data_IF_685383196902
#
_entry.id   IF_685383196902
#
_cell.length_a   1.000
_cell.length_b   1.000
_cell.length_c   1.000
_cell.angle_alpha   90.00
_cell.angle_beta   90.00
_cell.angle_gamma   90.00
#
_symmetry.space_group_name_H-M   'P 1'
#
loop_
_entity.id
_entity.type
_entity.pdbx_description
1 polymer ?
#
# COMPACT_ATOMS: atom_id res chain seq x y z
N UNK A 1 -29.02 -17.32 -13.91
CA UNK A 1 -29.16 -16.07 -13.87
C UNK A 1 -28.11 -15.13 -14.41
N UNK A 2 -28.53 -14.31 -15.22
CA UNK A 2 -27.46 -14.11 -15.87
C UNK A 2 -27.80 -12.30 -16.07
N UNK A 3 -27.12 -11.41 -16.77
CA UNK A 3 -26.79 -10.36 -16.72
C UNK A 3 -26.52 -9.78 -18.64
N UNK A 4 -27.44 -8.77 -18.99
CA UNK A 4 -26.87 -8.25 -20.32
C UNK A 4 -26.34 -7.02 -20.07
N UNK A 5 -24.77 -6.64 -20.17
CA UNK A 5 -24.61 -5.15 -19.85
C UNK A 5 -23.88 -4.66 -21.77
N UNK A 6 -24.02 -3.75 -22.04
CA UNK A 6 -23.00 -2.75 -22.56
C UNK A 6 -21.70 -2.78 -22.21
N UNK A 7 -20.37 -3.31 -22.85
CA UNK A 7 -18.93 -3.38 -22.52
C UNK A 7 -18.34 -2.75 -23.71
N UNK A 8 -17.34 -1.93 -22.87
CA UNK A 8 -16.15 -1.41 -24.18
C UNK A 8 -15.26 -2.39 -24.41
N UNK A 9 -15.41 -2.64 -25.45
CA UNK A 9 -14.39 -3.58 -26.26
C UNK A 9 -13.07 -2.86 -26.81
N UNK A 10 -11.98 -2.98 -26.70
CA UNK A 10 -10.72 -2.57 -27.77
C UNK A 10 -11.02 -3.03 -28.94
N UNK A 11 -11.77 -1.99 -29.93
CA UNK A 11 -11.80 -1.99 -31.53
C UNK A 11 -9.91 -3.12 -32.12
N UNK A 12 -10.00 -4.31 -32.96
CA UNK A 12 -9.19 -5.07 -33.65
C UNK A 12 -8.37 -3.85 -34.57
N UNK A 13 -7.23 -3.63 -33.96
CA UNK A 13 -6.09 -2.59 -34.85
C UNK A 13 -6.12 -3.41 -36.12
N UNK A 14 -6.13 -2.69 -37.13
CA UNK A 14 -5.95 -3.50 -38.50
C UNK A 14 -3.76 -2.98 -38.48
N UNK A 15 -3.23 -3.89 -38.03
CA UNK A 15 -1.52 -4.02 -38.21
C UNK A 15 -1.57 -4.25 -39.77
N UNK A 16 -0.88 -3.13 -40.81
CA UNK A 16 -0.57 -3.71 -41.81
C UNK A 16 0.57 -3.12 -42.03
N UNK A 17 1.42 -4.07 -43.46
CA UNK A 17 2.23 -4.09 -43.11
C UNK A 17 3.01 -3.61 -44.42
N UNK A 18 3.84 -2.18 -44.34
CA UNK A 18 4.11 -1.08 -45.17
C UNK A 18 5.45 -1.47 -45.57
N UNK A 19 5.91 -1.25 -46.91
CA UNK A 19 7.02 -1.93 -47.64
C UNK A 19 7.55 -0.48 -47.84
N UNK A 20 8.97 -0.45 -47.89
CA UNK A 20 9.81 0.74 -48.44
C UNK A 20 10.19 0.25 -49.78
N UNK A 21 10.10 1.60 -50.91
CA UNK A 21 10.03 1.00 -52.10
C UNK A 21 11.67 0.44 -52.43
N UNK A 22 12.73 1.24 -51.92
CA UNK A 22 14.01 0.81 -51.83
C UNK A 22 14.30 -0.10 -51.25
N UNK A 23 13.28 -0.86 -50.38
CA UNK A 23 13.95 -2.24 -49.32
C UNK A 23 13.29 -3.46 -49.43
N UNK A 24 13.69 -4.89 -49.26
CA UNK A 24 12.81 -5.42 -48.57
C UNK A 24 12.53 -5.85 -47.16
N UNK A 25 12.58 -4.56 -46.23
CA UNK A 25 11.86 -4.52 -44.83
C UNK A 25 10.80 -4.10 -44.95
N UNK A 26 9.80 -4.50 -44.41
CA UNK A 26 8.76 -3.90 -43.91
C UNK A 26 8.26 -3.16 -42.26
N UNK A 27 7.65 -2.55 -42.43
CA UNK A 27 7.78 -1.68 -40.90
C UNK A 27 6.14 -2.24 -40.60
N UNK A 28 5.61 -2.08 -39.22
CA UNK A 28 4.18 -2.36 -39.46
C UNK A 28 3.54 -1.24 -38.96
N UNK A 29 2.46 -0.45 -39.72
CA UNK A 29 1.93 0.48 -39.25
C UNK A 29 0.67 0.25 -38.69
N UNK A 30 -0.02 0.88 -37.54
CA UNK A 30 -1.03 0.69 -36.26
C UNK A 30 -0.49 -0.03 -35.59
N UNK A 31 0.82 -0.58 -35.81
CA UNK A 31 1.21 -0.92 -33.93
C UNK A 31 1.82 0.23 -33.10
N UNK A 32 0.95 0.40 -32.26
CA UNK A 32 1.03 1.76 -31.31
C UNK A 32 0.48 2.84 -31.20
N UNK A 33 -0.75 3.15 -32.17
CA UNK A 33 -1.54 4.16 -31.86
C UNK A 33 -2.03 4.61 -30.43
N UNK A 34 -1.86 5.40 -30.19
CA UNK A 34 -2.16 5.74 -28.32
C UNK A 34 -3.62 5.73 -28.08
N UNK A 35 -4.41 5.99 -29.53
CA UNK A 35 -5.72 5.43 -29.40
C UNK A 35 -6.54 4.58 -29.54
N UNK A 36 -6.57 3.85 -28.40
CA UNK A 36 -7.79 2.54 -28.31
C UNK A 36 -8.83 2.86 -28.63
N UNK A 37 -9.35 2.92 -29.72
CA UNK A 37 -10.57 3.18 -30.30
C UNK A 37 -11.90 1.85 -29.45
N UNK A 38 -12.58 2.46 -28.71
CA UNK A 38 -13.28 0.80 -28.28
C UNK A 38 -15.24 1.41 -28.55
N UNK A 39 -15.39 -0.09 -29.09
CA UNK A 39 -16.60 -0.14 -29.14
C UNK A 39 -17.49 -0.86 -28.63
N UNK A 40 -18.74 -0.43 -28.27
CA UNK A 40 -19.64 -0.70 -27.65
C UNK A 40 -19.89 -1.99 -27.58
N UNK A 41 -20.03 -3.65 -26.85
CA UNK A 41 -20.52 -4.66 -27.32
C UNK A 41 -21.13 -5.11 -25.96
N UNK A 42 -22.89 -5.75 -26.62
CA UNK A 42 -23.54 -6.25 -25.56
C UNK A 42 -22.83 -7.55 -25.57
N UNK A 43 -23.10 -8.02 -24.04
CA UNK A 43 -22.22 -9.34 -23.66
C UNK A 43 -23.13 -9.79 -22.70
N UNK A 44 -23.91 -10.59 -22.66
CA UNK A 44 -24.80 -11.36 -21.29
C UNK A 44 -23.79 -12.32 -20.66
N UNK A 45 -23.96 -11.91 -19.37
CA UNK A 45 -22.71 -12.61 -18.23
C UNK A 45 -23.77 -13.63 -17.29
N UNK A 46 -23.21 -14.74 -17.49
CA UNK A 46 -23.80 -15.56 -16.79
C UNK A 46 -23.37 -15.90 -15.34
N UNK A 47 -24.43 -15.56 -14.12
CA UNK A 47 -24.29 -15.82 -12.80
C UNK A 47 -23.82 -17.27 -12.29
N UNK A 48 -22.61 -17.75 -11.99
CA UNK A 48 -22.23 -19.13 -11.77
C UNK A 48 -22.21 -18.89 -9.73
N UNK A 49 -23.05 -19.71 -9.55
CA UNK A 49 -23.10 -20.28 -8.10
C UNK A 49 -22.01 -21.10 -7.29
N UNK A 50 -21.11 -20.45 -6.55
CA UNK A 50 -20.34 -21.07 -5.47
C UNK A 50 -20.62 -22.07 -4.74
N UNK A 51 -21.78 -22.22 -4.77
CA UNK A 51 -22.76 -23.51 -4.37
C UNK A 51 -23.24 -24.56 -4.81
N UNK A 52 -22.42 -24.43 -5.96
CA UNK A 52 -22.95 -25.17 -7.10
C UNK A 52 -21.40 -26.78 -6.99
N UNK A 53 -22.06 -27.96 -7.66
CA UNK A 53 -21.06 -28.81 -7.24
C UNK A 53 -19.60 -28.11 -8.13
N UNK A 54 -19.71 -27.55 -9.45
CA UNK A 54 -18.49 -27.00 -10.18
C UNK A 54 -17.95 -25.63 -9.16
N UNK A 55 -19.16 -24.70 -8.56
CA UNK A 55 -18.67 -24.09 -7.90
C UNK A 55 -17.77 -24.30 -6.22
N UNK A 56 -17.92 -25.33 -5.71
CA UNK A 56 -17.44 -26.09 -4.89
C UNK A 56 -16.00 -26.41 -5.25
N UNK A 57 -15.98 -27.33 -6.48
CA UNK A 57 -14.77 -27.91 -7.16
C UNK A 57 -13.78 -26.51 -7.08
N UNK A 58 -14.38 -25.53 -7.91
CA UNK A 58 -13.65 -24.73 -8.37
C UNK A 58 -12.85 -24.25 -6.69
N UNK A 59 -13.99 -23.67 -5.81
CA UNK A 59 -13.16 -23.07 -4.37
C UNK A 59 -12.15 -23.93 -3.93
N UNK A 60 -12.25 -25.18 -4.03
CA UNK A 60 -11.07 -26.37 -3.66
C UNK A 60 -10.06 -26.57 -4.55
N UNK A 61 -10.24 -26.28 -5.72
CA UNK A 61 -9.11 -26.28 -7.11
C UNK A 61 -8.49 -24.92 -6.63
N UNK A 62 -8.84 -23.60 -6.85
CA UNK A 62 -8.84 -22.23 -6.81
C UNK A 62 -7.83 -22.09 -5.65
N UNK A 63 -8.18 -22.49 -4.42
CA UNK A 63 -7.89 -21.66 -3.36
C UNK A 63 -6.09 -21.15 -3.27
N UNK A 64 -5.25 -22.34 -3.68
CA UNK A 64 -3.93 -22.68 -3.30
C UNK A 64 -3.07 -21.71 -4.40
N UNK A 65 -3.64 -21.56 -5.64
CA UNK A 65 -3.22 -20.60 -6.75
C UNK A 65 -3.72 -19.18 -6.98
N UNK A 66 -4.61 -18.96 -6.36
CA UNK A 66 -5.36 -17.83 -5.92
C UNK A 66 -4.48 -17.15 -4.73
N UNK A 67 -4.24 -17.74 -3.41
CA UNK A 67 -3.18 -17.77 -2.58
C UNK A 67 -2.05 -17.37 -2.76
N UNK A 68 -1.38 -17.99 -4.02
CA UNK A 68 -0.38 -17.65 -4.33
C UNK A 68 0.31 -16.30 -5.58
N UNK A 69 -0.57 -16.26 -6.13
CA UNK A 69 -1.21 -15.23 -7.03
C UNK A 69 -1.29 -14.11 -6.74
N UNK A 70 -1.69 -13.96 -4.90
CA UNK A 70 -2.03 -12.55 -4.42
C UNK A 70 -0.44 -12.17 -4.19
N UNK A 71 -0.02 -10.88 -5.12
CA UNK A 71 2.04 -10.97 -4.75
C UNK A 71 2.08 -10.31 -3.59
N UNK A 72 0.75 -9.14 -3.32
CA UNK A 72 0.81 -8.43 -2.04
C UNK A 72 1.16 -8.88 -1.00
N UNK A 73 0.68 -10.09 -0.67
CA UNK A 73 0.55 -11.25 0.28
C UNK A 73 2.39 -11.43 0.48
N UNK A 74 3.17 -11.78 -0.75
CA UNK A 74 4.68 -12.06 -0.66
C UNK A 74 5.43 -10.84 -0.41
N UNK A 75 5.15 -9.05 -0.93
CA UNK A 75 5.98 -8.35 -0.75
C UNK A 75 5.49 -7.58 0.87
N UNK A 76 4.35 -7.86 1.66
CA UNK A 76 3.91 -7.32 2.68
C UNK A 76 4.89 -8.10 3.77
N UNK A 77 4.59 -9.90 3.59
CA UNK A 77 5.41 -10.56 4.76
C UNK A 77 7.35 -10.24 4.51
N UNK A 78 7.80 -9.63 3.29
CA UNK A 78 9.17 -9.42 3.36
C UNK A 78 9.44 -8.43 4.36
N UNK A 79 8.56 -7.68 4.36
CA UNK A 79 8.35 -6.13 4.40
C UNK A 79 8.66 -6.04 6.15
N UNK A 80 7.19 -7.22 6.42
CA UNK A 80 7.15 -7.35 7.54
C UNK A 80 7.88 -7.86 8.17
N UNK A 81 9.17 -8.85 7.84
CA UNK A 81 10.17 -9.43 8.38
C UNK A 81 10.91 -8.24 8.64
N UNK A 82 11.18 -7.84 7.89
CA UNK A 82 12.41 -6.74 8.44
C UNK A 82 11.68 -5.57 9.14
N UNK A 83 10.90 -5.32 9.57
CA UNK A 83 10.22 -4.01 9.98
C UNK A 83 10.57 -4.98 11.72
N UNK A 84 9.86 -6.09 11.44
CA UNK A 84 10.00 -7.04 13.16
C UNK A 84 11.56 -7.40 13.38
N UNK A 85 12.43 -7.23 12.35
CA UNK A 85 13.40 -7.83 13.09
C UNK A 85 14.60 -6.58 13.45
N UNK A 86 13.85 -5.05 13.20
CA UNK A 86 14.33 -4.02 13.46
C UNK A 86 13.60 -3.61 15.22
N UNK A 87 12.53 -4.16 14.94
CA UNK A 87 11.48 -3.96 16.40
C UNK A 87 12.54 -4.95 17.42
N UNK A 88 12.43 -6.22 17.03
CA UNK A 88 13.16 -6.72 18.33
C UNK A 88 14.34 -6.59 18.37
N UNK A 89 15.09 -5.89 17.50
CA UNK A 89 16.40 -4.92 17.77
C UNK A 89 16.67 -4.26 18.61
N UNK A 90 15.46 -3.74 18.94
CA UNK A 90 14.81 -2.47 19.86
C UNK A 90 15.76 -1.27 19.00
N UNK A 91 15.22 -1.37 17.64
CA UNK A 91 16.27 -0.43 16.52
C UNK A 91 15.56 0.90 16.52
N UNK A 92 13.93 0.51 16.47
CA UNK A 92 12.86 1.95 16.20
C UNK A 92 12.57 2.15 17.66
N UNK A 93 12.70 1.74 18.77
CA UNK A 93 12.44 1.94 20.51
C UNK A 93 13.41 2.91 20.72
N UNK A 94 15.08 2.87 20.65
CA UNK A 94 16.16 3.29 20.17
C UNK A 94 16.05 5.30 19.35
N UNK A 95 15.55 4.92 18.34
CA UNK A 95 15.29 5.93 17.20
C UNK A 95 14.48 6.92 18.21
N UNK A 96 13.98 6.16 18.11
CA UNK A 96 12.16 7.37 18.62
C UNK A 96 12.85 7.96 20.19
N UNK A 97 13.32 7.07 21.29
CA UNK A 97 13.90 7.96 22.01
C UNK A 97 14.87 8.85 22.06
N UNK A 98 16.03 8.71 21.08
CA UNK A 98 17.22 9.73 20.93
C UNK A 98 16.57 10.83 20.36
N UNK A 99 15.60 10.59 19.22
CA UNK A 99 14.96 11.84 18.65
C UNK A 99 13.93 13.16 19.24
N UNK A 100 13.38 11.93 20.53
CA UNK A 100 12.90 13.39 21.82
C UNK A 100 13.64 13.37 22.27
N UNK A 101 14.95 13.06 22.75
CA UNK A 101 15.69 13.56 23.71
C UNK A 101 16.36 14.35 23.54
N UNK A 102 16.74 14.83 21.87
CA UNK A 102 17.57 15.97 21.63
C UNK A 102 16.20 17.10 20.98
N UNK A 103 15.03 16.95 21.30
CA UNK A 103 14.20 18.10 21.09
C UNK A 103 14.67 19.57 21.55
N UNK A 104 14.27 19.91 21.16
CA UNK A 104 14.33 21.75 21.58
C UNK A 104 13.36 22.08 22.19
N UNK A 105 13.11 22.49 23.63
CA UNK A 105 11.78 23.26 24.12
C UNK A 105 10.92 23.59 23.40
N UNK A 106 10.87 24.18 22.81
CA UNK A 106 10.03 25.26 21.64
C UNK A 106 9.17 24.18 20.21
N UNK A 107 9.92 23.45 19.95
CA UNK A 107 9.46 22.65 18.79
C UNK A 107 9.20 20.87 19.60
N UNK A 108 9.64 20.56 20.77
CA UNK A 108 9.00 19.49 21.45
C UNK A 108 7.46 19.23 21.02
N UNK A 109 6.15 19.44 21.21
CA UNK A 109 5.26 19.29 20.22
C UNK A 109 5.17 18.53 19.14
N UNK A 110 5.67 19.88 18.06
CA UNK A 110 6.05 19.17 16.78
C UNK A 110 6.88 17.72 16.50
N UNK A 111 7.56 18.04 17.23
CA UNK A 111 8.73 16.74 17.09
C UNK A 111 7.75 15.79 17.73
N UNK A 112 7.35 15.39 18.49
CA UNK A 112 6.23 14.29 19.29
C UNK A 112 5.40 13.74 18.03
N UNK A 113 4.41 14.76 17.33
CA UNK A 113 3.60 14.34 16.45
C UNK A 113 4.36 13.77 14.91
N UNK A 114 5.59 14.47 14.84
CA UNK A 114 6.20 14.03 13.65
C UNK A 114 6.63 12.52 13.69
N UNK A 115 7.58 12.24 15.04
CA UNK A 115 7.89 10.92 15.40
C UNK A 115 6.60 10.13 15.37
N UNK A 116 5.51 10.58 15.41
CA UNK A 116 4.08 9.82 15.77
C UNK A 116 3.70 9.42 14.32
N UNK A 117 3.99 9.91 13.81
CA UNK A 117 3.58 9.78 12.02
C UNK A 117 4.53 8.83 11.41
N UNK A 118 6.13 9.06 11.70
CA UNK A 118 7.21 8.22 11.16
C UNK A 118 7.21 6.73 12.21
N UNK A 119 6.56 6.50 13.16
CA UNK A 119 6.23 5.57 14.12
C UNK A 119 5.44 4.36 13.23
N UNK A 120 4.41 4.79 12.29
CA UNK A 120 3.51 3.66 11.92
C UNK A 120 4.60 2.21 10.84
N UNK A 121 5.86 2.83 10.63
CA UNK A 121 6.78 1.28 10.06
C UNK A 121 6.73 0.66 10.93
N UNK A 122 6.63 0.96 12.55
CA UNK A 122 7.00 0.20 13.79
C UNK A 122 5.82 -0.34 14.15
N UNK A 123 4.63 -0.41 13.60
CA UNK A 123 3.46 -0.43 13.67
C UNK A 123 2.73 -0.67 15.11
N UNK A 124 3.36 -0.93 16.13
CA UNK A 124 2.57 -1.21 17.73
C UNK A 124 3.92 -0.19 18.81
N UNK A 125 5.12 -0.51 18.08
CA UNK A 125 6.13 0.58 19.28
C UNK A 125 5.56 1.76 19.04
N UNK A 126 4.93 2.73 18.48
CA UNK A 126 4.34 3.83 18.16
C UNK A 126 3.70 3.88 19.58
N UNK A 127 2.29 3.55 19.51
CA UNK A 127 1.80 3.30 20.64
C UNK A 127 2.21 2.92 22.25
N UNK A 128 2.96 2.03 22.08
CA UNK A 128 3.58 1.55 23.66
C UNK A 128 4.63 2.30 23.95
N UNK A 129 5.52 3.09 22.74
CA UNK A 129 6.65 3.85 23.39
C UNK A 129 6.43 5.51 23.50
N UNK A 130 5.84 5.77 22.15
CA UNK A 130 6.07 7.49 21.77
C UNK A 130 4.87 8.15 22.84
N UNK A 131 3.80 7.74 23.25
CA UNK A 131 2.63 8.19 24.14
C UNK A 131 3.27 8.61 25.34
N UNK A 132 3.95 7.63 26.03
CA UNK A 132 4.29 7.74 27.33
C UNK A 132 5.67 8.62 27.61
N UNK A 133 7.17 8.19 26.45
CA UNK A 133 7.67 9.32 26.19
C UNK A 133 7.14 11.02 26.33
N UNK A 134 5.92 11.12 25.43
CA UNK A 134 5.60 12.70 24.94
C UNK A 134 5.27 13.13 26.19
N UNK A 135 4.50 12.44 27.45
CA UNK A 135 3.92 12.72 28.40
C UNK A 135 5.18 13.28 29.29
N UNK A 136 6.21 12.40 29.57
CA UNK A 136 7.63 12.56 30.34
C UNK A 136 8.29 13.33 29.51
N UNK A 137 8.56 13.73 28.23
CA UNK A 137 9.01 14.81 27.25
C UNK A 137 9.05 16.20 27.83
N UNK A 138 7.27 16.50 27.76
CA UNK A 138 6.60 17.69 28.17
C UNK A 138 7.17 17.45 29.98
N UNK A 139 6.71 17.04 30.51
CA UNK A 139 7.21 16.83 32.06
C UNK A 139 8.29 17.56 32.60
N UNK A 140 9.70 17.16 31.51
CA UNK A 140 11.04 17.05 31.82
C UNK A 140 11.25 18.66 31.46
N UNK A 141 10.30 19.49 30.34
CA UNK A 141 10.64 20.63 30.07
C UNK A 141 9.38 21.63 30.64
N UNK A 142 8.91 21.41 31.85
CA UNK A 142 8.04 21.96 33.00
C UNK A 142 6.57 22.21 31.87
N UNK A 143 6.19 21.68 30.98
CA UNK A 143 5.10 21.81 30.31
C UNK A 143 3.77 20.32 31.00
N UNK A 144 3.03 20.80 30.78
CA UNK A 144 1.47 19.82 30.99
C UNK A 144 2.09 19.24 30.57
N UNK A 145 2.04 17.06 31.42
CA UNK A 145 2.00 16.26 30.77
C UNK A 145 1.34 15.69 29.83
N UNK A 146 -0.35 15.91 30.04
CA UNK A 146 -1.21 15.08 29.32
C UNK A 146 -1.07 16.06 27.89
N UNK A 147 -1.05 17.17 27.25
CA UNK A 147 -0.69 18.01 26.42
C UNK A 147 0.27 16.66 25.68
N UNK A 148 1.49 16.16 26.34
CA UNK A 148 2.71 15.29 25.59
C UNK A 148 1.63 13.89 25.43
N UNK A 149 1.34 13.45 26.47
CA UNK A 149 0.23 12.39 25.92
C UNK A 149 -0.55 12.20 24.28
N UNK A 150 -1.02 13.66 24.34
CA UNK A 150 -2.50 13.65 23.53
C UNK A 150 -1.82 14.11 22.34
N UNK A 151 -0.39 15.17 22.24
CA UNK A 151 0.52 14.78 21.02
C UNK A 151 0.92 13.54 20.65
N UNK A 152 1.24 12.76 21.65
CA UNK A 152 2.06 11.36 20.89
C UNK A 152 0.81 10.46 20.62
N UNK A 153 -0.59 10.57 21.23
CA UNK A 153 -1.42 9.57 20.52
C UNK A 153 -2.11 10.47 19.15
N UNK A 154 -2.18 11.82 18.92
CA UNK A 154 -2.11 12.24 18.14
C UNK A 154 -1.80 11.69 16.94
N UNK A 155 -0.47 11.94 17.08
CA UNK A 155 0.40 11.86 16.06
C UNK A 155 0.60 10.49 15.45
N UNK A 156 0.37 10.00 16.25
CA UNK A 156 0.25 7.97 16.03
C UNK A 156 -0.66 7.94 15.17
N UNK A 157 -1.57 8.38 15.86
CA UNK A 157 -3.38 7.82 15.58
C UNK A 157 -3.85 8.74 14.01
N UNK A 158 -3.53 9.88 14.24
CA UNK A 158 -3.82 10.66 13.09
C UNK A 158 -3.32 10.35 11.69
N UNK A 159 -2.00 10.09 12.06
CA UNK A 159 -1.08 10.32 10.56
C UNK A 159 -0.52 8.94 10.33
N UNK A 160 -1.01 7.56 10.39
CA UNK A 160 -1.03 6.21 10.57
C UNK A 160 -0.54 6.49 9.64
N UNK A 161 -1.51 6.73 7.80
CA UNK A 161 -1.09 6.49 6.42
C UNK A 161 -0.13 7.47 6.25
N UNK A 162 0.62 8.06 7.14
CA UNK A 162 1.54 9.39 6.48
C UNK A 162 3.34 8.83 6.79
N UNK A 163 3.83 8.66 6.05
CA UNK A 163 5.37 8.34 6.08
C UNK A 163 5.98 9.44 5.57
N UNK A 164 7.64 9.10 5.97
CA UNK A 164 8.31 9.66 4.83
C UNK A 164 9.28 8.59 4.22
N UNK A 165 8.79 7.33 4.51
CA UNK A 165 9.91 5.56 3.99
C UNK A 165 8.40 5.20 3.96
N UNK A 166 8.44 4.26 2.67
CA UNK A 166 7.58 3.15 2.34
C UNK A 166 7.49 2.15 3.77
N UNK A 167 6.28 2.30 4.09
CA UNK A 167 5.44 1.38 4.90
C UNK A 167 5.15 -0.17 4.66
N UNK A 168 5.07 -1.18 5.19
CA UNK A 168 4.67 -2.71 5.18
C UNK A 168 2.90 -1.99 4.25
N UNK A 169 2.17 -1.06 4.89
CA UNK A 169 0.81 -0.61 4.19
C UNK A 169 0.97 -0.14 2.67
N UNK A 170 2.12 0.35 2.32
CA UNK A 170 2.02 0.88 1.17
C UNK A 170 2.19 -0.31 -0.03
N UNK A 171 3.50 -1.74 0.55
CA UNK A 171 2.89 -2.65 -0.25
C UNK A 171 2.08 -3.14 -0.88
N UNK A 172 1.19 -3.55 0.59
CA UNK A 172 -0.36 -3.68 0.37
C UNK A 172 -1.43 -3.11 -0.85
N UNK A 173 -1.29 -1.80 -1.05
CA UNK A 173 -1.82 -0.55 -1.88
C UNK A 173 -1.46 -0.26 -2.66
N UNK A 174 -0.31 -1.07 -3.03
CA UNK A 174 0.08 -1.36 -4.82
C UNK A 174 -0.48 -2.02 -5.58
N UNK A 175 -1.14 -3.18 -5.69
CA UNK A 175 -1.63 -4.33 -5.84
C UNK A 175 -3.10 -3.97 -6.03
#
# INVERSE_FOLDING_TARGET
VSVTEQIAVPAPQEVTPDFYEDTYEYTLSGIGSEDVEFEIKEQTITINSLLSIDGIRFLFTSFVPNFQGFGALAVTLIAMMGAGAAEVAGLMAALIRMLVRVAPRALIAYLIVFIGALASVASDAGYLILIPLGGAAFLAVGRHPIAGLAAGFGGVAAAFMANLIPTPTDAMLFE
#
